data_IF_738011609076
#
_entry.id   IF_738011609076
#
_cell.length_a   1.000
_cell.length_b   1.000
_cell.length_c   1.000
_cell.angle_alpha   90.00
_cell.angle_beta   90.00
_cell.angle_gamma   90.00
#
_symmetry.space_group_name_H-M   'P 1'
#
loop_
_entity.id
_entity.type
_entity.pdbx_description
1 polymer ?
#
# COMPACT_ATOMS: atom_id res chain seq x y z
N UNK A 1 18.32 -20.60 8.46
CA UNK A 1 17.12 -19.13 8.11
C UNK A 1 17.17 -18.96 6.68
N UNK A 2 15.99 -19.26 6.10
CA UNK A 2 15.65 -18.97 4.98
C UNK A 2 15.50 -17.43 4.82
N UNK A 3 16.71 -17.11 4.12
CA UNK A 3 16.80 -15.85 3.36
C UNK A 3 15.08 -15.85 2.47
N UNK A 4 15.02 -14.74 2.38
CA UNK A 4 13.13 -14.62 2.42
C UNK A 4 13.03 -15.13 1.07
N UNK A 5 11.70 -15.55 0.18
CA UNK A 5 11.24 -16.12 -0.72
C UNK A 5 11.47 -15.27 -1.91
N UNK A 6 11.98 -15.32 -2.32
CA UNK A 6 12.35 -13.92 -4.11
C UNK A 6 11.25 -13.27 -4.25
N UNK A 7 9.71 -14.10 -4.01
CA UNK A 7 8.55 -13.40 -4.22
C UNK A 7 7.98 -12.78 -3.25
N UNK A 8 8.33 -12.46 -2.23
CA UNK A 8 7.35 -12.18 -0.84
C UNK A 8 6.98 -10.47 -1.42
N UNK A 9 5.70 -10.05 -0.57
CA UNK A 9 5.47 -9.02 -1.17
C UNK A 9 5.59 -8.46 0.13
N UNK A 10 6.29 -7.20 0.34
CA UNK A 10 7.25 -6.03 1.28
C UNK A 10 6.40 -4.89 1.33
N UNK A 11 6.87 -4.12 2.43
CA UNK A 11 6.25 -2.89 2.91
C UNK A 11 7.11 -2.19 3.87
N UNK A 12 7.72 -0.93 3.25
CA UNK A 12 8.54 0.39 4.52
C UNK A 12 7.58 1.28 4.46
N UNK A 13 8.08 2.37 5.26
CA UNK A 13 8.28 3.75 5.00
C UNK A 13 9.04 4.29 4.59
N UNK A 14 8.60 5.00 3.67
CA UNK A 14 9.67 5.52 2.69
C UNK A 14 9.75 7.09 2.79
N UNK A 15 9.41 7.01 3.44
CA UNK A 15 10.12 9.00 4.35
C UNK A 15 11.02 9.01 5.64
N UNK A 16 11.88 9.73 5.72
CA UNK A 16 12.64 9.98 6.90
C UNK A 16 11.16 10.08 8.17
N UNK A 17 11.62 9.65 9.18
CA UNK A 17 10.76 9.41 10.38
C UNK A 17 11.32 11.34 11.46
N UNK A 18 10.15 11.52 11.83
CA UNK A 18 9.82 13.09 12.43
C UNK A 18 8.64 13.68 11.54
N UNK A 19 8.75 15.10 12.01
CA UNK A 19 7.66 15.53 11.53
C UNK A 19 7.71 16.18 10.31
N UNK A 20 6.08 15.97 9.30
CA UNK A 20 6.38 16.44 8.39
C UNK A 20 4.60 16.47 7.68
N UNK A 21 4.24 17.28 6.69
CA UNK A 21 2.58 17.09 6.21
C UNK A 21 2.54 15.75 5.38
N UNK A 22 3.68 14.96 5.22
CA UNK A 22 3.48 13.39 4.00
C UNK A 22 4.11 13.13 4.51
N UNK A 23 3.26 11.39 4.67
CA UNK A 23 4.39 10.36 4.79
C UNK A 23 4.21 9.53 3.90
N UNK A 24 5.06 8.28 3.52
CA UNK A 24 4.71 7.33 2.25
C UNK A 24 4.75 6.12 2.80
N UNK A 25 4.43 5.45 2.93
CA UNK A 25 4.16 3.83 3.08
C UNK A 25 4.18 3.35 1.35
N UNK A 26 5.11 2.46 1.24
CA UNK A 26 5.05 1.62 0.21
C UNK A 26 5.40 0.21 0.25
N UNK A 27 4.90 -0.20 -0.83
CA UNK A 27 4.66 -2.01 -0.63
C UNK A 27 4.76 -2.36 -1.77
N UNK A 28 5.16 -3.39 -2.15
CA UNK A 28 6.22 -4.21 -3.28
C UNK A 28 6.18 -5.37 -3.91
N UNK A 29 5.94 -6.11 -4.56
CA UNK A 29 5.88 -7.48 -5.01
C UNK A 29 4.11 -7.68 -5.57
N UNK A 30 3.94 -9.36 -6.05
CA UNK A 30 3.27 -9.72 -6.76
C UNK A 30 1.60 -9.67 -6.03
N UNK A 31 1.69 -9.37 -4.63
CA UNK A 31 0.48 -9.10 -3.96
C UNK A 31 -0.26 -7.75 -3.31
N UNK A 32 0.88 -6.46 -4.04
CA UNK A 32 1.42 -4.99 -3.63
C UNK A 32 -0.40 -4.24 -3.56
N UNK A 33 -0.98 -4.82 -4.96
CA UNK A 33 -2.07 -3.94 -5.12
C UNK A 33 -3.53 -4.41 -4.14
N UNK A 34 -3.25 -5.85 -4.29
CA UNK A 34 -4.74 -6.88 -3.99
C UNK A 34 -4.59 -6.79 -2.18
N UNK A 35 -3.39 -6.57 -1.72
CA UNK A 35 -3.41 -5.97 -0.19
C UNK A 35 -3.63 -4.71 0.13
N UNK A 36 -3.34 -3.61 -0.52
CA UNK A 36 -3.73 -2.43 -0.60
C UNK A 36 -5.42 -2.14 -0.98
N UNK A 37 -5.78 -2.96 -1.90
CA UNK A 37 -7.11 -2.45 -2.25
C UNK A 37 -8.19 -3.09 -1.25
N UNK A 38 -7.44 -3.66 -0.12
CA UNK A 38 -8.23 -4.86 0.81
C UNK A 38 -8.64 -3.67 2.18
N UNK A 39 -7.87 -2.62 2.02
CA UNK A 39 -7.46 -1.61 3.34
C UNK A 39 -8.03 -0.36 2.83
N UNK A 40 -8.01 -0.23 1.38
CA UNK A 40 -7.89 1.54 0.48
C UNK A 40 -9.36 1.15 0.58
N UNK A 41 -10.29 2.08 0.79
CA UNK A 41 -11.83 2.87 0.79
C UNK A 41 -11.90 3.81 -0.48
N UNK A 42 -11.98 3.09 -1.38
CA UNK A 42 -12.14 4.61 -2.57
C UNK A 42 -12.59 3.22 -3.87
N UNK A 43 -11.86 4.23 -5.26
CA UNK A 43 -11.66 3.16 -6.12
C UNK A 43 -10.76 1.99 -5.89
N UNK A 44 -12.06 0.64 -7.26
CA UNK A 44 -10.92 -0.59 -7.34
C UNK A 44 -9.90 -0.29 -7.62
N UNK A 45 -8.66 -0.43 -6.39
CA UNK A 45 -7.00 -0.51 -7.41
C UNK A 45 -6.52 -1.06 -8.72
N UNK A 46 -7.29 -2.48 -8.31
CA UNK A 46 -6.83 -3.66 -9.03
C UNK A 46 -7.28 -3.14 -10.80
N UNK A 47 -8.35 -2.17 -10.95
CA UNK A 47 -9.19 -1.79 -11.42
C UNK A 47 -8.76 -0.50 -12.60
N UNK A 48 -7.72 0.22 -12.40
CA UNK A 48 -7.41 1.57 -12.47
C UNK A 48 -6.21 1.34 -13.50
N UNK A 49 -5.76 2.24 -14.32
CA UNK A 49 -4.70 2.21 -14.91
C UNK A 49 -3.45 2.31 -14.04
N UNK A 50 -1.97 1.98 -14.74
CA UNK A 50 -1.25 1.72 -13.86
C UNK A 50 -0.35 3.51 -14.03
N UNK A 51 0.15 3.75 -13.34
CA UNK A 51 1.17 5.50 -13.07
C UNK A 51 -0.39 6.58 -13.00
N UNK A 52 -1.43 6.01 -12.17
CA UNK A 52 -2.63 7.15 -11.58
C UNK A 52 -2.64 7.54 -10.32
N UNK A 53 -3.30 8.75 -9.56
CA UNK A 53 -3.18 8.73 -8.44
C UNK A 53 -5.07 8.47 -8.11
N UNK A 54 -4.83 7.93 -7.06
CA UNK A 54 -6.42 7.46 -6.55
C UNK A 54 -6.70 7.91 -5.16
N UNK A 55 -7.46 8.73 -4.97
CA UNK A 55 -7.95 9.27 -3.03
C UNK A 55 -8.83 8.66 -2.90
N UNK A 56 -8.35 8.30 -1.56
CA UNK A 56 -9.54 7.74 -0.58
C UNK A 56 -8.73 7.64 0.60
N UNK A 57 -9.56 6.45 1.30
CA UNK A 57 -9.07 5.99 2.76
C UNK A 57 -8.53 5.05 3.40
N UNK A 58 -7.60 4.86 4.48
CA UNK A 58 -7.37 3.86 4.53
C UNK A 58 -8.36 3.69 5.65
N UNK A 59 -9.08 2.13 5.64
CA UNK A 59 -9.68 1.65 6.76
C UNK A 59 -9.59 0.36 7.42
N UNK A 60 -9.46 0.27 8.68
CA UNK A 60 -9.69 -0.89 9.25
C UNK A 60 -11.30 -1.29 9.51
N UNK A 61 -11.61 -2.84 9.28
CA UNK A 61 -12.82 -3.33 9.53
C UNK A 61 -14.27 -2.21 9.37
N UNK A 62 -14.18 -1.52 8.49
CA UNK A 62 -15.36 -0.81 8.07
C UNK A 62 -14.89 1.01 9.02
N UNK A 63 -14.42 0.54 9.89
CA UNK A 63 -14.57 1.78 11.18
C UNK A 63 -13.51 2.77 10.36
N UNK A 64 -14.28 3.74 10.61
CA UNK A 64 -13.51 5.51 10.06
C UNK A 64 -12.60 5.85 10.43
#
# INVERSE_FOLDING_TARGET
MSITKEFDTITAISTPLGEGAIGIVRLSGTDAVAIANKVFKGKNLESVTSHTINYGHIVENDET
#
